data_IF_848265163565
#
_entry.id   IF_848265163565
#
_cell.length_a   1.000
_cell.length_b   1.000
_cell.length_c   1.000
_cell.angle_alpha   90.00
_cell.angle_beta   90.00
_cell.angle_gamma   90.00
#
_symmetry.space_group_name_H-M   'P 1'
#
loop_
_entity.id
_entity.type
_entity.pdbx_description
1 polymer ?
#
# COMPACT_ATOMS: atom_id res chain seq x y z
N UNK A 1 -9.37 -4.64 -69.35
CA UNK A 1 -10.49 -3.95 -67.54
C UNK A 1 -9.73 -4.41 -66.43
N UNK A 2 -9.71 -3.72 -65.48
CA UNK A 2 -8.74 -4.10 -63.85
C UNK A 2 -10.03 -4.13 -63.20
N UNK A 3 -9.73 -5.51 -62.44
CA UNK A 3 -10.99 -5.41 -61.19
C UNK A 3 -10.27 -6.30 -60.30
N UNK A 4 -10.18 -5.31 -59.51
CA UNK A 4 -8.85 -5.28 -57.86
C UNK A 4 -9.91 -6.00 -57.20
N UNK A 5 -9.79 -6.92 -56.76
CA UNK A 5 -10.70 -7.30 -54.94
C UNK A 5 -9.54 -6.91 -54.07
N UNK A 6 -9.91 -5.74 -53.58
CA UNK A 6 -9.73 -5.53 -52.26
C UNK A 6 -10.73 -5.99 -51.49
N UNK A 7 -11.41 -6.56 -50.74
CA UNK A 7 -11.59 -6.20 -49.27
C UNK A 7 -11.35 -7.46 -48.45
N UNK A 8 -10.15 -7.46 -47.94
CA UNK A 8 -9.85 -7.75 -46.09
C UNK A 8 -9.91 -6.87 -45.65
N UNK A 9 -10.95 -6.54 -44.68
CA UNK A 9 -10.51 -5.98 -43.03
C UNK A 9 -10.47 -6.76 -42.16
N UNK A 10 -9.52 -7.95 -42.34
CA UNK A 10 -9.25 -8.32 -40.72
C UNK A 10 -9.02 -6.76 -39.92
N UNK A 11 -9.46 -5.96 -39.02
CA UNK A 11 -9.25 -4.92 -38.40
C UNK A 11 -9.74 -4.91 -36.86
N UNK A 12 -9.19 -4.71 -36.13
CA UNK A 12 -9.05 -4.38 -34.69
C UNK A 12 -10.98 -4.60 -33.66
N UNK A 13 -10.27 -5.88 -33.76
CA UNK A 13 -10.63 -6.60 -32.03
C UNK A 13 -10.55 -5.29 -30.99
N UNK A 14 -11.29 -4.52 -30.79
CA UNK A 14 -11.45 -3.38 -30.04
C UNK A 14 -11.55 -3.99 -27.99
N UNK A 15 -9.91 -4.72 -28.07
CA UNK A 15 -10.06 -4.97 -26.36
C UNK A 15 -9.71 -3.92 -25.71
N UNK A 16 -11.14 -3.46 -25.52
CA UNK A 16 -11.08 -2.44 -24.04
C UNK A 16 -10.70 -3.08 -22.74
N UNK A 17 -9.44 -2.87 -22.90
CA UNK A 17 -8.68 -3.09 -21.37
C UNK A 17 -9.57 -2.31 -20.90
N UNK A 18 -10.62 -2.28 -20.16
CA UNK A 18 -10.44 -1.16 -19.00
C UNK A 18 -9.66 -1.35 -18.48
N UNK A 19 -8.32 -0.06 -18.30
CA UNK A 19 -7.19 0.37 -17.48
C UNK A 19 -8.10 0.04 -16.18
N UNK A 20 -8.19 -0.42 -15.18
CA UNK A 20 -8.72 0.18 -13.82
C UNK A 20 -7.13 0.52 -13.04
N UNK A 21 -7.63 1.80 -12.89
CA UNK A 21 -6.63 2.42 -11.90
C UNK A 21 -6.81 1.88 -11.18
N UNK A 22 -5.94 1.82 -10.67
CA UNK A 22 -5.64 0.86 -8.90
C UNK A 22 -5.48 1.99 -8.58
N UNK A 23 -6.95 2.69 -7.69
CA UNK A 23 -6.59 4.30 -6.47
C UNK A 23 -5.96 3.76 -5.73
N UNK A 24 -5.17 4.74 -6.01
CA UNK A 24 -4.46 5.15 -4.74
C UNK A 24 -4.95 4.48 -2.89
N UNK A 25 -4.18 3.97 -2.36
CA UNK A 25 -4.58 3.72 -1.00
C UNK A 25 -3.21 4.61 -0.07
N UNK A 26 -3.55 4.95 0.72
CA UNK A 26 -2.71 5.83 1.75
C UNK A 26 -3.08 4.79 3.03
N UNK A 27 -1.67 4.39 3.91
CA UNK A 27 -1.68 4.15 5.14
C UNK A 27 -0.52 4.32 6.01
N UNK A 28 -0.59 4.22 7.30
CA UNK A 28 -0.18 3.87 8.37
C UNK A 28 0.11 3.39 9.20
N UNK A 29 1.12 2.80 9.88
CA UNK A 29 1.48 1.88 11.26
C UNK A 29 0.89 2.56 12.66
N UNK A 30 0.67 1.77 13.46
CA UNK A 30 0.63 1.80 14.74
C UNK A 30 1.22 1.10 15.65
N UNK A 31 2.16 1.31 16.44
CA UNK A 31 2.95 0.03 17.05
C UNK A 31 2.55 0.58 18.72
N UNK A 32 2.46 -0.88 19.60
CA UNK A 32 2.64 -0.66 21.06
C UNK A 32 1.00 0.39 21.70
N UNK A 33 -0.03 0.41 20.54
CA UNK A 33 -1.21 1.38 21.30
C UNK A 33 -1.44 0.52 22.21
N UNK A 34 -1.81 -0.73 22.54
CA UNK A 34 -2.41 -1.16 23.66
C UNK A 34 -2.21 -1.12 25.01
N UNK A 35 -0.74 -1.51 25.20
CA UNK A 35 0.12 -1.77 26.35
C UNK A 35 1.35 -1.48 26.70
N UNK A 36 2.03 -1.09 25.28
CA UNK A 36 3.57 -0.77 24.51
C UNK A 36 4.02 0.67 26.05
N UNK A 37 5.24 0.69 26.16
CA UNK A 37 5.67 1.72 26.46
C UNK A 37 5.66 2.93 25.84
N UNK A 38 5.56 3.18 24.60
CA UNK A 38 5.87 4.01 23.56
C UNK A 38 4.63 3.67 22.39
N UNK A 39 4.02 4.70 21.78
CA UNK A 39 3.27 4.48 20.97
C UNK A 39 4.05 5.22 19.71
N UNK A 40 4.19 3.99 19.27
CA UNK A 40 5.06 4.40 17.32
C UNK A 40 4.32 4.35 16.35
N UNK A 41 3.86 5.82 15.49
CA UNK A 41 3.64 5.93 14.60
C UNK A 41 4.22 6.10 13.19
N UNK A 42 4.10 5.42 12.14
CA UNK A 42 4.93 5.32 11.00
C UNK A 42 4.65 6.92 10.44
N UNK A 43 5.10 7.06 9.17
CA UNK A 43 5.03 8.11 8.41
C UNK A 43 4.19 7.61 7.71
N UNK A 44 2.79 8.08 6.90
CA UNK A 44 2.35 8.06 5.97
C UNK A 44 2.50 7.81 4.70
N UNK A 45 2.37 6.24 3.92
CA UNK A 45 2.43 5.95 2.70
C UNK A 45 1.52 5.30 1.97
N UNK A 46 2.08 5.21 0.65
CA UNK A 46 1.83 4.79 0.03
C UNK A 46 1.75 3.12 -0.27
N UNK A 47 0.52 2.51 -0.41
CA UNK A 47 -0.06 0.70 -0.70
C UNK A 47 -1.29 0.91 -1.44
N UNK A 48 -1.37 -1.05 -1.40
CA UNK A 48 -2.32 -0.78 -2.60
C UNK A 48 -3.55 -2.12 -1.94
N UNK A 49 -4.55 -2.27 -2.41
CA UNK A 49 -4.98 -3.67 -2.34
C UNK A 49 -4.75 -4.98 -2.46
N UNK A 50 -4.01 -5.12 -2.74
CA UNK A 50 -2.94 -6.87 -3.26
C UNK A 50 -2.27 -6.68 -1.79
N UNK A 51 -1.86 -5.82 -0.85
CA UNK A 51 -0.74 -6.05 0.03
C UNK A 51 -2.13 -6.33 1.25
N UNK A 52 -1.71 -7.22 1.59
CA UNK A 52 -2.63 -8.15 3.51
C UNK A 52 -1.94 -7.48 4.35
N UNK A 53 -2.73 -6.85 5.42
CA UNK A 53 -2.32 -5.99 6.54
C UNK A 53 -1.15 -6.93 7.04
N UNK A 54 -0.72 -8.19 7.20
CA UNK A 54 0.66 -9.09 7.31
C UNK A 54 1.71 -8.67 6.70
N UNK A 55 1.24 -8.70 5.47
CA UNK A 55 2.24 -7.97 4.82
C UNK A 55 2.92 -6.34 4.66
N UNK A 56 1.86 -5.95 4.29
CA UNK A 56 2.29 -4.14 5.04
C UNK A 56 3.00 -4.23 6.36
N UNK A 57 2.34 -4.84 7.80
CA UNK A 57 3.13 -5.30 8.71
C UNK A 57 4.43 -5.50 8.71
N UNK A 58 5.09 -6.57 7.84
CA UNK A 58 6.36 -6.88 7.51
C UNK A 58 7.31 -5.86 6.95
N UNK A 59 6.28 -4.94 5.78
CA UNK A 59 7.23 -3.68 5.16
C UNK A 59 7.53 -2.90 6.07
N UNK A 60 6.55 -2.36 6.94
CA UNK A 60 6.64 -1.18 7.98
C UNK A 60 8.40 -1.68 8.88
N UNK A 61 8.50 -3.07 9.08
CA UNK A 61 9.19 -3.59 10.22
C UNK A 61 10.75 -3.19 9.18
N UNK A 62 10.56 -3.86 8.06
CA UNK A 62 11.84 -3.71 7.24
C UNK A 62 12.23 -1.87 7.10
N UNK A 63 11.30 -1.30 6.95
CA UNK A 63 10.96 0.40 6.37
C UNK A 63 11.62 1.34 7.26
N UNK A 64 11.05 0.75 8.61
CA UNK A 64 11.51 1.14 10.23
C UNK A 64 11.64 0.58 11.15
N UNK A 65 12.69 -0.20 11.00
CA UNK A 65 13.52 -1.18 12.12
C UNK A 65 13.84 -0.84 13.48
N UNK A 66 14.34 0.31 13.53
CA UNK A 66 14.43 1.35 14.64
C UNK A 66 13.02 1.25 16.14
N UNK A 67 11.95 1.47 15.21
CA UNK A 67 10.49 1.80 15.78
C UNK A 67 9.61 0.49 16.05
N UNK A 68 9.95 -0.42 14.92
CA UNK A 68 9.12 -1.39 14.71
C UNK A 68 9.38 -2.93 15.11
N UNK A 69 10.56 -3.25 14.98
CA UNK A 69 11.01 -4.62 15.21
C UNK A 69 10.60 -5.36 16.34
N UNK A 70 11.02 -4.38 17.45
CA UNK A 70 10.08 -5.24 18.55
C UNK A 70 8.58 -4.87 19.33
N UNK A 71 8.25 -4.08 18.74
CA UNK A 71 6.56 -4.09 18.82
C UNK A 71 5.50 -4.93 18.63
N UNK A 72 5.39 -5.45 19.54
CA UNK A 72 4.18 -6.85 19.52
C UNK A 72 2.68 -6.28 18.95
N UNK A 73 2.54 -5.21 19.14
CA UNK A 73 1.03 -4.91 19.12
C UNK A 73 1.20 -3.87 17.48
N UNK A 74 0.89 -4.57 16.55
CA UNK A 74 1.00 -3.38 15.21
C UNK A 74 -0.21 -3.18 14.39
N UNK A 75 -1.00 -2.18 14.36
CA UNK A 75 -1.85 -2.06 13.50
C UNK A 75 -1.75 -0.85 12.54
N UNK A 76 -2.76 -1.34 11.37
CA UNK A 76 -2.29 -0.76 9.90
C UNK A 76 -4.02 0.14 9.92
N UNK A 77 -3.90 0.95 9.39
CA UNK A 77 -4.99 2.16 8.77
C UNK A 77 -4.91 2.58 7.40
N UNK A 78 -6.09 2.39 7.04
CA UNK A 78 -6.11 2.44 5.56
C UNK A 78 -6.86 4.01 5.30
N UNK A 79 -6.71 5.12 4.08
CA UNK A 79 -6.85 5.78 3.73
C UNK A 79 -7.28 5.92 2.02
N UNK A 80 -8.32 6.46 1.53
CA UNK A 80 -8.42 6.84 0.20
C UNK A 80 -7.59 7.80 -0.46
N UNK A 81 -7.27 8.84 0.88
CA UNK A 81 -6.58 10.36 0.31
C UNK A 81 -5.73 10.40 1.38
N UNK A 82 -4.39 11.53 1.46
CA UNK A 82 -3.44 11.45 2.06
C UNK A 82 -4.08 12.62 3.06
N UNK A 83 -4.69 13.48 2.88
CA UNK A 83 -5.50 14.67 3.74
C UNK A 83 -5.61 13.90 4.98
N UNK A 84 -6.80 13.10 5.11
CA UNK A 84 -7.68 12.13 5.83
C UNK A 84 -6.18 10.66 6.73
N UNK A 85 -5.61 10.71 5.85
CA UNK A 85 -4.53 10.06 6.64
C UNK A 85 -3.55 10.45 7.52
N UNK A 86 -3.21 11.77 7.12
CA UNK A 86 -2.47 12.85 7.91
C UNK A 86 -2.87 13.35 8.86
N UNK A 87 -4.47 14.06 9.30
CA UNK A 87 -5.42 14.72 10.22
C UNK A 87 -5.14 13.25 11.23
N UNK A 88 -5.20 12.10 10.96
CA UNK A 88 -5.72 10.80 11.72
C UNK A 88 -4.57 10.81 12.37
N UNK A 89 -3.71 10.65 11.56
CA UNK A 89 -2.29 10.29 12.21
C UNK A 89 -1.90 11.54 13.71
N UNK A 90 -2.16 13.18 12.72
CA UNK A 90 -2.31 14.10 14.47
C UNK A 90 -3.60 14.08 15.40
N UNK A 91 -4.09 13.58 14.89
CA UNK A 91 -5.07 13.13 16.10
C UNK A 91 -5.19 12.04 17.04
N UNK A 92 -4.27 10.96 16.57
CA UNK A 92 -4.09 9.97 17.56
C UNK A 92 -2.74 10.35 18.33
N UNK A 93 -2.00 11.18 17.28
CA UNK A 93 -0.66 11.59 18.40
C UNK A 93 -1.29 12.41 19.94
N UNK A 94 -2.55 13.38 19.42
CA UNK A 94 -3.00 13.92 20.50
C UNK A 94 -4.01 13.19 21.38
N UNK A 95 -4.50 12.03 21.04
CA UNK A 95 -5.42 11.36 21.64
C UNK A 95 -4.12 10.30 22.70
N UNK A 96 -2.92 9.92 21.95
CA UNK A 96 -2.28 9.13 23.44
C UNK A 96 -1.72 9.94 24.19
N UNK A 97 -1.37 11.85 23.80
CA UNK A 97 -0.93 12.29 24.44
C UNK A 97 -1.25 12.51 25.96
N UNK A 98 -3.36 12.43 24.97
CA UNK A 98 -3.61 12.77 26.33
C UNK A 98 -4.02 11.96 27.80
N UNK A 99 -3.33 10.45 27.14
CA UNK A 99 -3.39 9.39 28.37
C UNK A 99 -1.94 9.67 28.73
N UNK A 100 -1.13 10.65 28.52
CA UNK A 100 0.62 10.28 29.10
C UNK A 100 1.32 9.17 28.57
N UNK A 101 0.58 8.78 27.33
CA UNK A 101 1.66 7.66 26.59
C UNK A 101 2.98 8.62 26.20
N UNK A 102 3.62 8.14 25.59
CA UNK A 102 4.70 9.06 25.22
C UNK A 102 4.22 8.51 24.00
N UNK A 103 4.53 9.02 22.89
CA UNK A 103 4.40 9.30 21.74
C UNK A 103 5.09 9.67 20.41
N UNK A 104 5.91 8.88 19.28
CA UNK A 104 6.60 9.08 18.10
C UNK A 104 5.98 8.77 17.14
N UNK A 105 6.07 10.47 16.55
CA UNK A 105 5.43 10.53 15.37
C UNK A 105 6.90 10.64 14.11
N UNK A 106 6.42 9.32 13.53
CA UNK A 106 7.56 9.45 12.10
C UNK A 106 7.44 10.06 11.54
N UNK A 107 8.24 10.98 10.90
CA UNK A 107 8.05 11.26 9.79
C UNK A 107 9.01 11.12 8.46
N UNK A 108 8.57 10.82 6.99
CA UNK A 108 9.39 10.80 6.06
C UNK A 108 8.71 11.69 5.07
N UNK A 109 10.14 12.42 3.95
CA UNK A 109 9.82 13.14 2.86
C UNK A 109 11.02 12.77 1.96
N UNK A 110 10.86 12.44 0.81
CA UNK A 110 9.32 11.99 0.10
C UNK A 110 8.30 10.82 0.62
N UNK A 111 7.02 11.04 0.88
CA UNK A 111 6.01 10.04 0.73
C UNK A 111 6.61 8.39 0.42
N UNK A 112 6.91 7.61 1.19
CA UNK A 112 7.24 6.17 0.89
C UNK A 112 6.17 5.46 0.16
N UNK A 113 6.56 4.27 -0.19
CA UNK A 113 5.75 3.46 -1.09
C UNK A 113 5.91 1.55 -0.76
N UNK A 114 4.63 0.93 -0.54
CA UNK A 114 4.90 -0.32 -0.99
C UNK A 114 5.71 -0.07 -2.13
N UNK A 115 6.41 -1.22 -2.30
CA UNK A 115 6.97 -1.78 -3.71
C UNK A 115 6.04 -2.90 -4.21
N UNK A 116 5.92 -2.53 -5.99
CA UNK A 116 5.19 -3.62 -6.73
C UNK A 116 5.32 -4.89 -6.06
N UNK A 117 4.10 -5.52 -5.68
CA UNK A 117 3.94 -6.98 -5.38
C UNK A 117 4.16 -7.65 -7.39
N UNK A 118 5.87 -8.73 -7.22
CA UNK A 118 5.25 -9.28 -8.26
C UNK A 118 4.50 -9.99 -8.49
N UNK A 119 3.50 -9.72 -9.81
CA UNK A 119 2.25 -10.31 -10.18
C UNK A 119 2.44 -12.15 -9.86
N UNK A 120 1.82 -12.60 -8.88
CA UNK A 120 1.73 -13.93 -8.58
C UNK A 120 2.19 -14.72 -10.13
N UNK A 121 3.49 -15.61 -9.63
CA UNK A 121 4.23 -16.14 -10.85
C UNK A 121 3.12 -16.28 -12.04
N UNK A 122 3.64 -15.67 -13.30
CA UNK A 122 2.66 -16.89 -14.79
C UNK A 122 2.38 -18.17 -14.15
N UNK A 123 1.87 -18.95 -14.36
CA UNK A 123 1.70 -20.39 -14.15
C UNK A 123 2.74 -20.99 -14.93
N UNK A 124 3.39 -21.83 -14.73
CA UNK A 124 4.58 -22.05 -15.72
C UNK A 124 4.35 -22.81 -16.66
N UNK A 125 4.46 -21.72 -17.81
CA UNK A 125 4.22 -22.11 -19.26
C UNK A 125 5.32 -23.17 -19.53
N UNK A 126 5.00 -24.40 -18.77
CA UNK A 126 5.62 -25.89 -18.89
C UNK A 126 4.81 -26.82 -19.24
N UNK A 127 4.35 -27.13 -20.32
CA UNK A 127 4.35 -28.50 -21.13
C UNK A 127 4.54 -29.78 -20.18
N UNK A 128 3.94 -30.81 -20.46
CA UNK A 128 4.66 -31.62 -21.68
C UNK A 128 3.79 -32.14 -22.70
N UNK A 129 4.70 -32.27 -23.58
CA UNK A 129 4.26 -32.57 -25.51
C UNK A 129 3.23 -34.11 -25.04
#
# INVERSE_FOLDING_TARGET
MKTKHILLPFAVIFLSTAAYAQKAIYSYAVGNWRNGPTVEISPLFETSEMYTTPQVIQWVREQWPAFFTDTTDIDVLFFTDIEGGQENRQTLKAKYGLRKLPVHLIEADPMPRTPPTPARAAPASGAPQ
#
